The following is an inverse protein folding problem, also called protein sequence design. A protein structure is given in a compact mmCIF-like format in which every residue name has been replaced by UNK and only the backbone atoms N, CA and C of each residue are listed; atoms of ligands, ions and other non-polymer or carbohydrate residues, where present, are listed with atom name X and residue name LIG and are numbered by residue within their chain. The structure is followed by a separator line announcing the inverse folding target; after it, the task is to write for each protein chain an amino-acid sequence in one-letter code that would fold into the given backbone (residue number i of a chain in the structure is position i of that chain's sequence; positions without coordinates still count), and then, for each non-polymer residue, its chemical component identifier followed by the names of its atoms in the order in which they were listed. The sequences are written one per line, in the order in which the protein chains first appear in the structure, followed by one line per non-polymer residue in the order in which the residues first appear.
data_IF_856253391216
#
_entry.id   IF_856253391216
#
_cell.length_a   1.000
_cell.length_b   1.000
_cell.length_c   1.000
_cell.angle_alpha   90.00
_cell.angle_beta   90.00
_cell.angle_gamma   90.00
#
_symmetry.space_group_name_H-M   'P 1'
#
loop_
_entity.id
_entity.type
_entity.pdbx_description
1 polymer ?
#
# COMPACT_ATOMS: atom_id res chain seq x y z
N UNK A 1 6.04 -38.98 18.17
CA UNK A 1 5.19 -38.63 17.37
C UNK A 1 6.22 -37.02 16.69
N UNK A 2 7.26 -36.81 17.25
CA UNK A 2 7.52 -35.02 16.35
C UNK A 2 9.10 -35.73 15.12
N UNK A 3 9.11 -36.75 14.87
CA UNK A 3 10.36 -37.28 14.12
C UNK A 3 9.23 -37.12 12.55
N UNK A 4 8.41 -37.77 12.44
CA UNK A 4 7.65 -37.52 11.25
C UNK A 4 7.67 -36.18 10.68
N UNK A 5 6.96 -35.08 11.63
CA UNK A 5 6.71 -34.09 11.32
C UNK A 5 7.52 -33.02 10.45
N UNK A 6 8.70 -33.41 11.59
CA UNK A 6 9.86 -32.71 11.18
C UNK A 6 10.52 -33.19 9.30
N UNK A 7 10.49 -34.47 9.43
CA UNK A 7 10.69 -34.95 8.00
C UNK A 7 10.20 -34.61 6.75
N UNK A 8 8.73 -34.63 7.06
CA UNK A 8 7.70 -33.75 6.17
C UNK A 8 7.79 -32.63 5.95
N UNK A 9 8.46 -31.81 6.65
CA UNK A 9 8.74 -29.99 6.74
C UNK A 9 9.74 -30.25 5.91
N UNK A 10 11.15 -30.91 5.81
CA UNK A 10 12.13 -31.07 5.61
C UNK A 10 12.00 -31.37 4.00
N UNK A 11 11.10 -32.42 3.89
CA UNK A 11 11.05 -32.55 1.93
C UNK A 11 10.44 -31.80 1.70
N UNK A 12 8.95 -31.05 2.00
CA UNK A 12 8.08 -29.93 1.31
C UNK A 12 9.10 -28.95 1.14
N UNK A 13 10.21 -28.88 2.14
CA UNK A 13 11.04 -27.95 1.78
C UNK A 13 12.17 -27.82 0.49
N UNK A 14 12.68 -29.12 0.91
CA UNK A 14 13.51 -29.43 -0.79
C UNK A 14 12.57 -29.40 -1.49
N UNK A 15 11.80 -29.85 -1.89
CA UNK A 15 10.84 -29.77 -3.02
C UNK A 15 10.02 -28.82 -3.30
N UNK A 16 9.61 -27.69 -2.31
CA UNK A 16 9.60 -26.06 -2.81
C UNK A 16 11.26 -25.54 -3.36
N UNK A 17 12.38 -26.21 -2.93
CA UNK A 17 13.69 -25.25 -3.27
C UNK A 17 14.01 -25.78 -4.21
N UNK A 18 13.86 -27.22 -4.94
CA UNK A 18 13.73 -27.81 -6.32
C UNK A 18 12.88 -26.96 -7.33
N UNK A 19 11.74 -26.94 -6.99
CA UNK A 19 10.98 -26.35 -7.84
C UNK A 19 11.37 -24.84 -8.26
N UNK A 20 11.87 -23.92 -7.21
CA UNK A 20 12.14 -22.25 -7.49
C UNK A 20 13.27 -22.46 -8.27
N UNK A 21 14.04 -23.66 -8.18
CA UNK A 21 15.65 -23.76 -8.79
C UNK A 21 15.41 -23.71 -10.77
N UNK A 22 13.88 -25.04 -10.94
CA UNK A 22 13.44 -25.06 -12.16
C UNK A 22 12.89 -23.82 -12.37
N UNK A 23 12.34 -23.30 -11.66
CA UNK A 23 11.69 -21.88 -12.33
C UNK A 23 12.91 -20.97 -12.59
N UNK A 24 13.99 -20.71 -11.88
CA UNK A 24 14.84 -19.68 -12.19
C UNK A 24 15.76 -20.18 -13.49
N UNK A 25 15.62 -21.38 -14.03
CA UNK A 25 16.50 -22.04 -14.97
C UNK A 25 15.37 -21.43 -16.40
N UNK A 26 14.20 -22.04 -16.18
CA UNK A 26 12.56 -21.72 -17.46
C UNK A 26 13.40 -19.82 -17.48
N UNK A 27 12.92 -19.34 -16.25
CA UNK A 27 13.22 -17.98 -16.35
C UNK A 27 14.62 -17.66 -17.11
N UNK A 28 15.00 -18.07 -16.83
CA UNK A 28 16.72 -17.63 -17.60
C UNK A 28 16.54 -18.08 -18.94
N UNK A 29 16.16 -19.18 -19.50
CA UNK A 29 16.01 -19.50 -20.71
C UNK A 29 14.71 -18.91 -21.58
N UNK A 30 13.56 -18.11 -20.71
CA UNK A 30 12.35 -17.28 -21.51
C UNK A 30 13.44 -15.60 -21.70
N UNK A 31 14.07 -15.56 -20.68
CA UNK A 31 14.65 -14.07 -21.09
C UNK A 31 16.04 -14.06 -22.01
N UNK A 32 16.32 -15.06 -22.75
CA UNK A 32 17.35 -15.32 -23.74
C UNK A 32 16.39 -15.54 -25.27
N UNK A 33 14.93 -15.95 -25.20
CA UNK A 33 14.03 -16.49 -25.97
C UNK A 33 12.95 -16.07 -26.41
N UNK A 34 12.82 -14.68 -25.53
CA UNK A 34 11.11 -14.49 -25.36
C UNK A 34 11.66 -12.95 -25.93
N UNK A 35 11.28 -12.42 -27.31
CA UNK A 35 11.39 -11.15 -27.70
C UNK A 35 10.43 -10.14 -26.56
N UNK A 36 10.84 -9.23 -26.48
CA UNK A 36 10.20 -7.55 -25.87
C UNK A 36 8.77 -7.17 -27.12
N UNK A 37 8.12 -6.38 -26.77
CA UNK A 37 7.02 -6.18 -26.94
C UNK A 37 6.28 -5.01 -26.68
N UNK A 38 6.82 -4.06 -27.44
CA UNK A 38 7.05 -2.71 -27.38
C UNK A 38 5.60 -2.44 -26.74
N UNK A 39 4.64 -2.79 -27.37
CA UNK A 39 2.66 -2.73 -27.27
C UNK A 39 2.14 -3.14 -25.60
N UNK A 40 3.14 -4.27 -24.95
CA UNK A 40 3.01 -5.02 -23.97
C UNK A 40 3.66 -3.96 -22.23
N UNK A 41 2.34 -4.22 -21.47
CA UNK A 41 2.59 -3.70 -20.21
C UNK A 41 2.45 -4.38 -19.18
N UNK A 42 3.30 -4.63 -17.89
CA UNK A 42 3.04 -5.52 -16.83
C UNK A 42 2.44 -4.66 -15.48
N UNK A 43 1.40 -4.86 -15.28
CA UNK A 43 1.03 -4.01 -13.63
C UNK A 43 1.05 -5.24 -12.74
N UNK A 44 2.06 -5.04 -12.15
CA UNK A 44 1.91 -5.39 -10.12
C UNK A 44 1.67 -5.03 -9.21
N UNK A 45 0.89 -5.53 -8.38
CA UNK A 45 0.34 -4.45 -7.13
C UNK A 45 0.77 -5.71 -6.34
N UNK A 46 1.15 -5.18 -5.25
CA UNK A 46 1.24 -6.15 -3.75
C UNK A 46 1.78 -7.48 -4.09
N UNK A 47 2.52 -7.77 -5.04
CA UNK A 47 2.95 -9.15 -5.24
C UNK A 47 1.71 -10.05 -5.73
N UNK A 48 0.99 -9.51 -6.41
CA UNK A 48 -0.64 -9.70 -6.94
C UNK A 48 -1.47 -10.00 -6.12
N UNK A 49 -1.65 -9.08 -5.04
CA UNK A 49 -2.83 -8.99 -4.59
C UNK A 49 -4.26 -8.65 -5.07
N UNK A 50 -4.12 -8.16 -6.13
CA UNK A 50 -5.22 -7.53 -6.41
C UNK A 50 -4.93 -5.97 -7.63
N UNK A 51 -6.26 -6.07 -8.14
CA UNK A 51 -6.23 -4.64 -9.04
C UNK A 51 -6.52 -3.27 -8.38
N UNK A 52 -5.04 -2.54 -7.73
CA UNK A 52 -5.45 -1.74 -6.74
C UNK A 52 -3.89 -1.10 -6.94
N UNK A 53 -4.16 0.10 -6.03
CA UNK A 53 -3.19 1.22 -6.09
C UNK A 53 -2.63 1.93 -7.60
N UNK A 54 -1.46 2.42 -6.71
CA UNK A 54 -0.71 2.88 -7.91
C UNK A 54 -0.83 2.80 -9.50
N UNK A 55 -0.74 1.71 -9.79
CA UNK A 55 -0.51 0.47 -10.91
C UNK A 55 -2.07 0.74 -11.89
N UNK A 56 -2.85 0.62 -10.45
CA UNK A 56 -4.01 0.81 -11.00
C UNK A 56 -5.16 1.99 -11.74
N UNK A 57 -4.52 2.94 -10.73
CA UNK A 57 -5.10 4.27 -11.54
C UNK A 57 -4.10 4.52 -12.99
N UNK A 58 -2.46 4.47 -12.76
CA UNK A 58 -1.91 4.25 -14.22
C UNK A 58 -2.52 3.70 -15.23
N UNK A 59 -2.60 2.51 -14.64
CA UNK A 59 -3.50 1.53 -15.81
C UNK A 59 -4.97 2.27 -16.07
N UNK A 60 -5.97 2.34 -15.22
CA UNK A 60 -7.19 3.73 -15.49
C UNK A 60 -7.21 5.01 -16.48
N UNK A 61 -5.87 5.50 -16.78
CA UNK A 61 -5.55 6.59 -16.92
C UNK A 61 -4.89 6.59 -18.55
N UNK A 62 -4.28 5.52 -18.68
CA UNK A 62 -4.20 4.70 -20.13
C UNK A 62 -5.20 4.59 -20.89
N UNK A 63 -6.34 3.80 -20.22
CA UNK A 63 -7.77 3.30 -21.23
C UNK A 63 -8.47 4.53 -21.56
N UNK A 64 -8.08 5.77 -21.18
CA UNK A 64 -8.41 6.96 -21.72
C UNK A 64 -8.02 7.65 -23.18
N UNK A 65 -7.00 6.40 -22.71
CA UNK A 65 -5.86 7.90 -24.36
C UNK A 65 -6.13 6.48 -25.46
N UNK A 66 -6.02 7.46 -26.76
CA UNK A 66 -6.79 6.44 -27.77
C UNK A 66 -5.00 5.77 -28.22
N UNK A 67 -4.05 6.48 -28.20
CA UNK A 67 -2.41 5.99 -28.03
C UNK A 67 -2.41 4.48 -27.46
N UNK A 68 -2.96 3.92 -26.61
CA UNK A 68 -3.17 2.74 -25.90
C UNK A 68 -3.98 1.59 -26.58
N UNK A 69 -4.63 2.03 -27.70
CA UNK A 69 -6.37 1.64 -27.76
C UNK A 69 -5.42 -0.40 -28.70
N UNK A 70 -3.74 -0.77 -28.91
CA UNK A 70 -3.48 -1.81 -29.42
C UNK A 70 -2.90 -2.49 -28.45
N UNK A 71 -2.79 -1.62 -26.95
CA UNK A 71 -1.96 -2.09 -26.19
C UNK A 71 -2.53 -3.64 -25.23
N UNK A 72 -1.20 -4.04 -25.04
CA UNK A 72 -1.83 -5.55 -23.92
C UNK A 72 -1.06 -5.31 -23.26
N UNK A 73 -2.44 -4.93 -21.98
CA UNK A 73 -2.24 -5.26 -20.64
C UNK A 73 -2.59 -6.30 -19.98
N UNK A 74 -1.10 -6.68 -18.74
CA UNK A 74 -1.10 -7.84 -18.42
C UNK A 74 -1.11 -7.82 -16.43
N UNK A 75 -2.62 -8.17 -15.96
CA UNK A 75 -2.25 -8.12 -14.34
C UNK A 75 -2.01 -9.35 -13.61
N UNK A 76 -0.89 -10.06 -13.32
CA UNK A 76 -0.90 -10.94 -12.09
C UNK A 76 -1.12 -10.64 -10.93
N UNK A 77 -1.97 -11.55 -10.77
CA UNK A 77 -3.12 -11.90 -9.55
C UNK A 77 -3.11 -13.19 -9.11
N UNK A 78 -2.99 -13.06 -7.79
CA UNK A 78 -3.04 -14.31 -7.15
C UNK A 78 -4.33 -15.33 -7.48
N UNK A 79 -5.52 -15.19 -7.95
CA UNK A 79 -6.56 -15.37 -8.57
C UNK A 79 -7.34 -15.22 -9.40
N UNK A 80 -6.63 -15.19 -10.79
CA UNK A 80 -7.03 -14.99 -11.31
C UNK A 80 -8.46 -14.62 -11.85
N UNK A 81 -9.82 -16.14 -11.71
CA UNK A 81 -10.87 -16.05 -12.15
C UNK A 81 -11.97 -15.18 -11.41
N UNK A 82 -11.30 -14.75 -9.67
CA UNK A 82 -12.19 -13.95 -9.20
C UNK A 82 -11.92 -12.28 -9.44
N UNK A 83 -11.05 -12.07 -10.99
CA UNK A 83 -10.97 -10.77 -10.84
C UNK A 83 -10.97 -10.51 -12.61
N UNK A 84 -11.83 -9.75 -12.68
CA UNK A 84 -12.28 -8.69 -13.75
C UNK A 84 -11.50 -7.50 -14.14
N UNK A 85 -10.64 -7.45 -15.08
CA UNK A 85 -9.51 -6.10 -15.47
C UNK A 85 -10.23 -5.61 -16.61
N UNK A 86 -10.88 -4.53 -17.19
CA UNK A 86 -10.80 -4.01 -18.23
C UNK A 86 -9.52 -4.09 -19.13
N UNK A 87 -10.01 -4.27 -20.46
CA UNK A 87 -8.79 -4.38 -21.49
C UNK A 87 -7.93 -5.39 -20.94
N UNK A 88 -7.94 -6.06 -20.17
CA UNK A 88 -6.53 -6.63 -19.78
C UNK A 88 -6.51 -8.04 -19.48
N UNK A 89 -5.65 -8.67 -19.58
CA UNK A 89 -5.61 -10.05 -19.20
C UNK A 89 -4.98 -10.45 -17.58
N UNK A 90 -5.45 -10.51 -17.24
CA UNK A 90 -4.99 -11.39 -15.57
C UNK A 90 -4.57 -12.70 -15.63
N UNK A 91 -3.18 -12.94 -15.07
CA UNK A 91 -2.36 -14.15 -15.11
C UNK A 91 -2.36 -14.53 -13.82
N UNK A 92 -1.69 -15.40 -13.39
CA UNK A 92 -1.45 -16.15 -11.79
C UNK A 92 -0.34 -15.49 -11.81
N UNK A 93 -0.32 -15.13 -10.41
CA UNK A 93 1.25 -14.44 -10.12
C UNK A 93 1.95 -15.98 -9.77
N UNK A 94 3.17 -15.51 -10.24
CA UNK A 94 4.36 -16.57 -9.89
C UNK A 94 4.37 -17.89 -10.68
N UNK A 95 3.45 -18.09 -11.84
CA UNK A 95 3.43 -19.12 -12.85
C UNK A 95 4.39 -18.50 -14.06
N UNK A 96 4.20 -19.76 -15.18
CA UNK A 96 4.87 -19.82 -16.17
C UNK A 96 4.57 -18.65 -16.90
N UNK A 97 3.29 -18.30 -17.26
CA UNK A 97 2.84 -16.91 -17.69
C UNK A 97 3.06 -15.74 -17.19
N UNK A 98 3.37 -15.67 -16.07
CA UNK A 98 3.80 -14.83 -15.47
C UNK A 98 5.01 -14.23 -15.71
N UNK A 99 6.37 -15.35 -15.89
CA UNK A 99 7.55 -15.36 -16.46
C UNK A 99 8.11 -15.17 -17.30
N UNK A 100 6.65 -15.42 -18.34
CA UNK A 100 6.86 -15.18 -19.83
C UNK A 100 6.62 -13.56 -20.14
N UNK A 101 5.36 -13.14 -19.72
CA UNK A 101 5.09 -12.00 -19.70
C UNK A 101 6.19 -11.06 -18.75
N UNK A 102 7.17 -11.31 -17.84
CA UNK A 102 7.80 -10.30 -17.24
C UNK A 102 9.24 -10.43 -18.30
N UNK A 103 9.33 -11.62 -19.35
CA UNK A 103 10.11 -11.21 -20.39
C UNK A 103 9.61 -10.62 -21.68
N UNK A 104 8.23 -10.80 -22.10
CA UNK A 104 7.78 -10.02 -23.14
C UNK A 104 7.65 -8.62 -23.10
N UNK A 105 6.97 -8.19 -21.55
CA UNK A 105 6.64 -6.61 -21.65
C UNK A 105 7.67 -5.93 -21.89
N UNK A 106 7.95 -4.69 -22.52
CA UNK A 106 8.46 -3.58 -22.73
C UNK A 106 8.42 -3.14 -21.49
N UNK A 107 6.96 -2.37 -20.61
CA UNK A 107 6.77 -1.78 -19.53
C UNK A 107 6.46 -2.36 -18.29
N UNK A 108 7.38 -2.26 -17.31
CA UNK A 108 7.01 -3.14 -16.06
C UNK A 108 6.02 -1.68 -15.22
N UNK A 109 5.17 -1.72 -14.67
CA UNK A 109 4.75 -0.42 -13.94
C UNK A 109 4.43 -1.17 -12.60
N UNK A 110 4.92 -1.37 -11.65
CA UNK A 110 5.23 -2.04 -9.90
C UNK A 110 4.96 -1.04 -8.46
N UNK A 111 4.22 -1.43 -7.90
CA UNK A 111 4.44 -0.74 -6.50
C UNK A 111 5.56 -1.54 -5.66
N UNK A 112 5.98 -2.44 -6.03
CA UNK A 112 6.27 -3.50 -5.00
C UNK A 112 8.16 -3.85 -4.83
N UNK A 113 8.67 -4.54 -4.32
CA UNK A 113 9.93 -4.73 -4.44
C UNK A 113 9.85 -5.91 -5.59
N UNK A 114 11.00 -6.29 -6.32
CA UNK A 114 10.91 -7.51 -7.19
C UNK A 114 11.69 -8.48 -6.05
N UNK A 115 11.64 -9.98 -6.59
CA UNK A 115 12.54 -10.65 -5.79
C UNK A 115 14.10 -10.88 -6.77
N UNK A 116 14.93 -11.16 -6.41
CA UNK A 116 16.55 -10.93 -7.15
C UNK A 116 16.62 -11.61 -8.15
N UNK A 117 15.67 -12.82 -8.77
CA UNK A 117 15.71 -13.31 -9.36
C UNK A 117 15.66 -12.99 -10.73
N UNK A 118 14.47 -12.31 -10.59
CA UNK A 118 13.63 -11.54 -11.39
C UNK A 118 14.58 -10.06 -12.43
N UNK A 119 15.12 -10.42 -13.24
CA UNK A 119 15.85 -9.81 -14.22
C UNK A 119 15.39 -9.04 -15.38
N UNK A 120 15.41 -8.06 -15.17
CA UNK A 120 15.05 -7.03 -16.40
C UNK A 120 16.05 -6.71 -17.77
N UNK A 121 15.98 -6.97 -18.93
CA UNK A 121 16.37 -6.21 -20.03
C UNK A 121 16.53 -5.16 -20.18
N UNK A 122 17.46 -4.60 -21.10
CA UNK A 122 18.05 -3.34 -21.10
C UNK A 122 16.93 -2.85 -22.05
N UNK A 123 16.10 -3.09 -22.82
CA UNK A 123 15.41 -2.41 -23.64
C UNK A 123 14.10 -2.58 -23.12
N UNK A 124 13.88 -3.06 -21.79
CA UNK A 124 12.79 -3.04 -21.13
C UNK A 124 12.51 -1.70 -20.38
N UNK A 125 11.33 -0.89 -20.00
CA UNK A 125 11.28 -0.29 -18.62
C UNK A 125 10.54 -0.46 -17.65
N UNK A 126 11.15 -0.20 -16.55
CA UNK A 126 10.94 -0.36 -14.66
C UNK A 126 10.27 0.92 -14.05
N UNK A 127 9.54 1.19 -14.29
CA UNK A 127 8.45 2.35 -13.35
C UNK A 127 7.98 1.35 -11.50
N UNK A 128 9.19 1.66 -10.87
CA UNK A 128 8.61 1.69 -9.42
C UNK A 128 7.55 2.97 -9.05
N UNK A 129 6.63 2.67 -8.66
CA UNK A 129 5.75 3.51 -8.29
C UNK A 129 5.50 3.64 -6.39
N UNK A 130 6.03 2.90 -6.02
CA UNK A 130 5.75 2.74 -4.56
C UNK A 130 4.83 2.74 -4.13
N UNK A 131 4.59 2.96 -2.77
CA UNK A 131 3.17 2.81 -2.06
C UNK A 131 2.74 3.66 -1.04
N UNK A 132 3.75 4.86 -0.63
CA UNK A 132 3.12 5.70 0.62
C UNK A 132 4.41 6.50 0.91
N UNK A 133 3.46 7.74 1.26
CA UNK A 133 4.85 9.15 1.67
C UNK A 133 5.74 7.62 2.87
N UNK A 134 6.43 8.37 3.37
CA UNK A 134 7.21 7.50 4.53
C UNK A 134 7.32 7.93 5.71
N UNK A 135 6.55 7.52 6.88
CA UNK A 135 7.09 8.12 8.07
C UNK A 135 7.70 7.93 8.69
N UNK A 136 7.73 6.75 8.99
CA UNK A 136 9.02 5.59 9.36
C UNK A 136 10.54 5.70 8.16
N UNK A 137 11.73 5.41 9.06
CA UNK A 137 12.96 5.20 8.17
C UNK A 137 12.74 4.02 7.33
N UNK A 138 13.24 3.94 6.27
CA UNK A 138 13.48 2.95 5.20
C UNK A 138 14.58 3.14 4.85
N UNK A 139 14.90 1.33 4.26
CA UNK A 139 16.12 0.72 3.97
C UNK A 139 17.42 0.96 4.33
N UNK A 140 17.99 1.61 3.69
CA UNK A 140 19.61 2.13 4.37
C UNK A 140 19.46 3.17 5.29
N UNK A 141 18.39 3.99 5.69
CA UNK A 141 18.22 5.15 6.78
C UNK A 141 18.11 4.81 7.96
N UNK A 142 17.58 3.10 7.90
CA UNK A 142 16.97 2.42 9.38
C UNK A 142 18.66 2.25 10.14
N UNK A 143 17.85 2.80 11.28
CA UNK A 143 19.17 2.90 12.37
C UNK A 143 19.34 1.48 13.51
N UNK A 144 20.06 1.19 13.25
CA UNK A 144 20.70 -0.08 13.71
C UNK A 144 20.42 -0.28 15.25
N UNK A 145 20.00 -1.05 16.09
CA UNK A 145 19.72 -1.01 17.59
C UNK A 145 20.49 -2.04 17.96
N UNK A 146 21.17 -1.90 18.77
CA UNK A 146 22.07 -3.33 19.58
C UNK A 146 21.21 -4.73 19.70
N UNK A 147 21.07 -5.60 19.27
CA UNK A 147 20.12 -7.02 19.53
C UNK A 147 19.08 -6.82 18.80
N UNK A 148 18.73 -5.86 17.89
CA UNK A 148 16.96 -6.32 16.94
C UNK A 148 17.37 -6.91 16.10
N UNK A 149 16.69 -8.15 15.48
CA UNK A 149 16.47 -8.40 14.28
C UNK A 149 15.50 -7.79 13.51
N UNK A 150 16.33 -6.87 12.72
CA UNK A 150 15.20 -6.34 11.82
C UNK A 150 14.52 -7.10 10.60
N UNK A 151 13.38 -7.18 11.31
CA UNK A 151 12.42 -8.03 9.86
C UNK A 151 11.66 -9.21 10.12
N UNK A 152 10.64 -9.70 10.13
CA UNK A 152 9.95 -10.70 10.24
C UNK A 152 10.56 -12.31 9.74
N UNK A 153 11.74 -11.94 9.07
CA UNK A 153 12.54 -12.93 8.38
C UNK A 153 13.77 -13.44 9.07
N UNK A 154 14.26 -12.47 10.20
CA UNK A 154 15.50 -12.91 11.14
C UNK A 154 16.29 -12.23 9.94
N UNK A 155 16.12 -11.00 9.27
CA UNK A 155 17.40 -10.55 7.90
C UNK A 155 18.43 -9.78 9.07
N UNK A 156 19.24 -10.15 8.82
CA UNK A 156 20.43 -8.69 9.19
C UNK A 156 20.05 -7.86 8.22
N UNK A 157 20.27 -6.82 8.64
CA UNK A 157 20.44 -5.34 8.15
C UNK A 157 21.13 -5.31 6.37
N UNK A 158 21.92 -6.02 6.12
CA UNK A 158 22.92 -6.35 5.40
C UNK A 158 22.14 -6.76 4.47
N UNK A 159 21.64 -8.03 4.85
CA UNK A 159 20.45 -8.95 4.13
C UNK A 159 19.73 -8.02 3.30
N UNK A 160 18.83 -7.30 4.45
CA UNK A 160 17.30 -6.13 4.00
C UNK A 160 18.13 -5.59 3.20
N UNK A 161 18.93 -4.60 3.16
CA UNK A 161 19.38 -3.32 2.41
C UNK A 161 19.80 -3.68 0.56
N UNK A 162 20.41 -5.63 0.65
CA UNK A 162 20.84 -5.93 -0.33
C UNK A 162 19.54 -6.51 -1.02
N UNK A 163 18.17 -6.60 -0.71
CA UNK A 163 17.44 -6.75 -1.25
C UNK A 163 16.56 -5.30 -1.82
N UNK A 164 17.52 -4.33 -1.34
CA UNK A 164 16.70 -3.00 -1.64
C UNK A 164 17.20 -2.58 -2.91
N UNK A 165 18.62 -2.93 -2.78
CA UNK A 165 19.72 -2.70 -3.69
C UNK A 165 19.71 -3.51 -5.35
N UNK A 166 19.31 -4.47 -4.93
CA UNK A 166 19.07 -5.33 -6.18
C UNK A 166 17.45 -5.19 -6.96
N UNK A 167 16.87 -4.86 -6.41
CA UNK A 167 15.75 -4.22 -7.44
C UNK A 167 15.81 -2.85 -7.49
N UNK A 168 16.40 -1.97 -6.99
CA UNK A 168 16.56 -0.15 -7.25
C UNK A 168 17.49 -0.70 -8.21
N UNK A 169 18.30 -1.36 -8.44
CA UNK A 169 19.26 -1.67 -9.85
C UNK A 169 18.96 -1.23 -10.87
N UNK A 170 17.35 -2.02 -11.22
CA UNK A 170 16.12 -2.60 -12.20
C UNK A 170 16.08 -1.51 -12.48
N UNK A 171 15.68 -0.42 -11.48
CA UNK A 171 14.73 0.61 -11.98
C UNK A 171 15.04 1.40 -13.25
N UNK A 172 14.40 2.14 -14.30
CA UNK A 172 14.68 3.53 -14.61
C UNK A 172 13.88 4.46 -14.51
N UNK A 173 12.79 4.40 -13.46
CA UNK A 173 12.29 5.32 -12.85
C UNK A 173 11.25 5.10 -11.53
N UNK A 174 11.19 6.21 -10.54
CA UNK A 174 11.08 5.90 -9.06
C UNK A 174 10.28 6.87 -9.49
N UNK A 175 8.47 6.78 -8.66
CA UNK A 175 7.77 8.34 -8.30
C UNK A 175 7.86 8.19 -6.98
N UNK A 176 8.30 10.01 -7.17
CA UNK A 176 8.20 10.64 -5.59
C UNK A 176 6.91 11.70 -5.87
N UNK A 177 6.50 11.10 -4.65
CA UNK A 177 4.72 11.85 -4.42
C UNK A 177 4.99 13.32 -4.47
N UNK A 178 6.16 13.73 -3.74
CA UNK A 178 6.46 14.99 -2.80
C UNK A 178 7.92 15.39 -2.54
N UNK A 179 8.04 16.34 -2.50
CA UNK A 179 9.35 17.03 -2.28
C UNK A 179 10.36 15.95 -1.11
N UNK A 180 9.30 16.06 0.33
CA UNK A 180 9.79 15.19 1.04
C UNK A 180 10.62 13.82 0.83
N UNK A 181 9.47 13.17 -0.27
CA UNK A 181 9.83 11.57 -0.81
C UNK A 181 10.92 11.65 -1.39
N UNK A 182 10.78 12.39 -2.32
CA UNK A 182 12.14 12.71 -3.30
C UNK A 182 13.22 12.85 -2.56
N UNK A 183 13.68 13.62 -1.77
CA UNK A 183 14.77 13.71 -0.90
C UNK A 183 15.14 12.70 -0.07
N UNK A 184 14.30 11.68 0.22
CA UNK A 184 14.45 10.74 1.37
C UNK A 184 14.64 9.49 0.53
N UNK A 185 13.66 9.24 -0.69
CA UNK A 185 14.45 8.24 -1.37
C UNK A 185 15.81 8.06 -1.89
N UNK A 186 16.32 8.94 -2.13
CA UNK A 186 17.79 9.09 -2.32
C UNK A 186 18.73 8.07 -1.78
N UNK A 187 18.53 8.92 0.11
CA UNK A 187 19.30 8.02 0.79
C UNK A 187 18.46 6.71 1.35
N UNK A 188 17.93 6.65 1.31
CA UNK A 188 17.03 5.36 1.74
C UNK A 188 16.71 3.91 0.96
N UNK A 189 16.57 4.30 -0.63
CA UNK A 189 17.18 3.90 -1.37
C UNK A 189 18.53 3.78 -2.63
N UNK A 190 19.56 4.27 -1.83
CA UNK A 190 20.82 4.99 -2.50
C UNK A 190 20.44 5.05 -3.98
N UNK A 191 19.02 5.74 -4.04
CA UNK A 191 18.90 6.14 -5.87
C UNK A 191 19.07 6.88 -6.10
N UNK A 192 20.04 7.45 -7.71
CA UNK A 192 20.30 8.85 -8.02
C UNK A 192 18.63 9.62 -8.76
N UNK A 193 19.07 11.26 -8.53
CA UNK A 193 17.87 11.66 -8.09
C UNK A 193 17.47 11.88 -9.85
N UNK A 194 17.82 11.68 -10.72
CA UNK A 194 17.35 11.95 -12.29
C UNK A 194 16.36 10.40 -12.39
N UNK A 195 16.49 9.35 -11.92
CA UNK A 195 15.70 8.46 -11.80
C UNK A 195 14.21 8.68 -10.94
N UNK A 196 14.27 9.73 -10.16
CA UNK A 196 12.99 9.59 -9.22
C UNK A 196 12.19 10.89 -10.33
N UNK A 197 11.10 10.42 -10.48
CA UNK A 197 10.08 11.58 -11.28
C UNK A 197 9.10 11.84 -10.43
N UNK A 198 8.64 13.50 -10.01
CA UNK A 198 8.18 14.07 -9.61
C UNK A 198 6.39 14.50 -10.07
N UNK A 199 5.72 13.35 -9.54
CA UNK A 199 4.51 13.45 -10.37
C UNK A 199 3.24 13.38 -9.33
N UNK A 200 3.69 12.84 -8.18
CA UNK A 200 2.15 12.63 -6.66
C UNK A 200 2.07 11.38 -6.93
N UNK A 201 1.14 11.11 -6.16
CA UNK A 201 0.93 9.39 -6.26
C UNK A 201 -0.25 9.33 -6.89
N UNK A 202 -0.13 8.49 -8.29
CA UNK A 202 -1.67 8.32 -8.84
C UNK A 202 -2.76 7.78 -8.32
N UNK A 203 -2.65 6.93 -7.39
CA UNK A 203 -3.78 6.66 -6.94
C UNK A 203 -4.48 7.80 -5.85
N UNK A 204 -4.10 9.33 -5.57
CA UNK A 204 -4.40 9.63 -5.07
C UNK A 204 -5.30 11.06 -5.89
N UNK A 205 -5.18 10.44 -7.23
CA UNK A 205 -6.11 11.53 -8.46
C UNK A 205 -7.47 11.16 -8.40
N UNK A 206 -7.64 10.05 -7.74
CA UNK A 206 -8.86 9.50 -7.23
C UNK A 206 -9.67 10.49 -6.21
N UNK A 207 -8.68 10.49 -5.36
CA UNK A 207 -9.47 11.24 -4.18
C UNK A 207 -9.58 12.68 -4.57
N UNK A 208 -8.85 13.35 -5.56
CA UNK A 208 -8.90 14.88 -5.66
C UNK A 208 -10.53 14.59 -7.25
N UNK A 209 -10.66 13.83 -7.85
CA UNK A 209 -11.30 13.48 -8.51
C UNK A 209 -12.26 13.45 -8.49
N UNK A 210 -12.95 12.65 -7.28
CA UNK A 210 -13.38 12.07 -6.81
C UNK A 210 -15.19 12.99 -7.05
N UNK A 211 -16.24 11.88 -7.67
CA UNK A 211 -17.52 12.74 -7.62
C UNK A 211 -18.57 12.49 -6.85
N UNK A 212 -19.39 13.14 -6.53
CA UNK A 212 -20.53 12.76 -5.68
C UNK A 212 -21.39 11.47 -5.70
N UNK A 213 -21.44 11.36 -7.08
CA UNK A 213 -22.17 9.99 -7.60
C UNK A 213 -21.46 8.77 -6.85
N UNK A 214 -20.11 8.80 -7.20
CA UNK A 214 -19.00 7.74 -7.17
C UNK A 214 -19.00 7.29 -5.61
N UNK A 215 -19.02 8.83 -4.53
CA UNK A 215 -19.35 8.62 -3.16
C UNK A 215 -20.55 8.02 -2.86
N UNK A 216 -21.91 8.09 -3.14
CA UNK A 216 -22.98 7.63 -3.03
C UNK A 216 -23.08 6.49 -3.76
N UNK A 217 -22.37 6.08 -5.17
CA UNK A 217 -22.02 4.39 -5.83
C UNK A 217 -21.75 3.73 -4.11
N UNK A 218 -20.37 4.31 -3.66
CA UNK A 218 -19.53 3.27 -2.74
C UNK A 218 -20.35 3.05 -1.42
N UNK A 219 -20.85 4.52 -0.75
CA UNK A 219 -21.90 3.87 0.31
C UNK A 219 -23.19 3.09 0.23
N UNK A 220 -23.62 2.97 -1.28
CA UNK A 220 -24.69 2.36 -1.61
C UNK A 220 -24.27 0.42 -1.21
N UNK A 221 -23.36 0.63 -1.55
CA UNK A 221 -22.72 -1.10 -1.96
C UNK A 221 -22.18 -1.27 -0.45
N UNK A 222 -21.84 -0.09 0.24
CA UNK A 222 -21.43 -0.92 1.46
C UNK A 222 -22.60 -0.91 2.43
N UNK A 223 -23.79 -0.49 2.06
CA UNK A 223 -24.91 -0.31 2.87
C UNK A 223 -24.79 1.11 3.73
N UNK A 224 -23.99 1.85 3.50
CA UNK A 224 -23.73 2.88 4.98
C UNK A 224 -25.55 4.04 4.81
N UNK A 225 -25.06 3.90 6.21
CA UNK A 225 -27.17 4.75 6.60
C UNK A 225 -26.98 5.80 6.47
N UNK A 226 -27.91 6.93 5.54
CA UNK A 226 -27.80 7.79 4.88
C UNK A 226 -27.83 8.86 6.31
N UNK A 227 -27.99 8.73 7.27
CA UNK A 227 -28.49 9.62 8.76
C UNK A 227 -26.82 9.69 9.25
N UNK A 228 -26.23 8.43 9.53
CA UNK A 228 -24.79 8.28 9.84
C UNK A 228 -23.73 9.04 9.26
N UNK A 229 -22.72 9.72 9.96
CA UNK A 229 -21.44 9.96 9.64
C UNK A 229 -20.39 8.71 9.52
N UNK A 230 -19.34 8.35 8.92
CA UNK A 230 -18.20 7.63 8.85
C UNK A 230 -17.52 7.61 9.42
N UNK A 231 -17.08 7.03 10.47
CA UNK A 231 -15.53 6.91 10.67
C UNK A 231 -14.59 5.95 10.67
N UNK A 232 -13.49 6.17 9.59
CA UNK A 232 -13.04 4.92 9.30
C UNK A 232 -11.58 4.80 10.42
N UNK A 233 -11.38 3.65 11.11
CA UNK A 233 -10.79 3.44 11.98
C UNK A 233 -9.78 2.39 11.00
N UNK A 234 -8.28 2.70 10.69
CA UNK A 234 -7.28 1.88 10.08
C UNK A 234 -5.98 1.78 11.28
N UNK A 235 -6.15 1.16 11.86
CA UNK A 235 -4.96 0.67 12.77
C UNK A 235 -3.78 -0.11 12.32
N UNK A 236 -2.10 0.48 12.25
CA UNK A 236 -1.40 -0.27 11.68
C UNK A 236 -1.13 -1.79 12.54
N UNK A 237 -0.19 -2.49 11.91
CA UNK A 237 0.08 -3.98 12.66
C UNK A 237 1.25 -3.35 13.47
N UNK A 238 1.31 -4.00 14.39
CA UNK A 238 2.50 -4.25 15.45
C UNK A 238 3.42 -5.79 15.05
N UNK A 239 4.45 -5.01 14.61
CA UNK A 239 5.54 -6.06 14.57
C UNK A 239 5.95 -6.97 15.26
N UNK A 240 5.52 -6.95 16.81
CA UNK A 240 6.63 -7.68 17.89
C UNK A 240 5.33 -8.84 18.44
N UNK A 241 4.27 -8.56 17.91
CA UNK A 241 2.86 -9.59 18.39
C UNK A 241 3.02 -10.59 17.35
N UNK A 242 3.98 -11.63 17.97
CA UNK A 242 3.79 -12.87 17.18
C UNK A 242 4.00 -14.31 17.99
N UNK A 243 2.82 -14.88 17.58
CA UNK A 243 3.08 -16.32 18.68
C UNK A 243 2.94 -17.72 17.48
N UNK A 244 3.33 -18.50 18.04
CA UNK A 244 3.60 -19.96 17.30
C UNK A 244 1.66 -20.44 16.64
N UNK A 245 0.87 -19.49 16.64
CA UNK A 245 -0.40 -19.94 16.11
C UNK A 245 -0.22 -18.50 14.86
N UNK A 246 0.15 -17.76 15.06
CA UNK A 246 0.34 -16.32 13.67
C UNK A 246 0.33 -15.14 14.78
N UNK A 247 0.18 -14.19 13.90
CA UNK A 247 0.14 -12.83 14.34
C UNK A 247 -0.99 -12.41 15.65
N UNK A 248 -1.47 -12.25 16.60
CA UNK A 248 -2.13 -11.87 17.52
C UNK A 248 -1.69 -10.49 17.47
N UNK A 249 -2.96 -9.56 17.13
CA UNK A 249 -3.50 -8.57 17.23
C UNK A 249 -4.22 -8.23 18.50
N UNK A 250 -3.81 -7.60 19.89
CA UNK A 250 -4.34 -7.00 20.53
C UNK A 250 -5.33 -5.63 20.64
N UNK A 251 -6.30 -5.65 19.97
CA UNK A 251 -7.49 -4.28 19.34
C UNK A 251 -7.62 -3.62 20.67
N UNK A 252 -6.95 -2.75 20.83
CA UNK A 252 -7.40 -1.88 22.02
C UNK A 252 -8.41 -1.09 22.12
N UNK A 253 -9.10 -0.82 21.22
CA UNK A 253 -10.29 -0.06 20.74
C UNK A 253 -11.76 -0.56 21.41
N UNK A 254 -12.59 -0.64 22.17
CA UNK A 254 -13.14 -1.02 22.82
C UNK A 254 -14.67 -0.39 21.62
N UNK A 255 -14.79 -1.29 21.07
CA UNK A 255 -16.19 -0.61 20.47
C UNK A 255 -17.47 -0.60 20.83
N UNK A 256 -17.63 -1.33 21.99
CA UNK A 256 -19.00 -0.97 22.88
C UNK A 256 -18.68 0.31 23.31
N UNK A 257 -17.57 0.70 24.37
CA UNK A 257 -17.76 1.71 24.47
C UNK A 257 -17.58 2.90 22.76
N UNK A 258 -17.74 3.04 21.89
CA UNK A 258 -17.41 3.48 20.80
C UNK A 258 -18.85 3.69 20.23
N UNK A 259 -19.66 2.48 20.64
CA UNK A 259 -20.98 2.80 20.38
C UNK A 259 -21.75 3.45 21.21
N UNK A 260 -21.92 3.35 22.43
CA UNK A 260 -21.84 4.36 23.30
C UNK A 260 -22.22 5.73 23.17
N UNK A 261 -20.78 6.04 22.77
CA UNK A 261 -20.53 7.70 22.85
C UNK A 261 -20.60 8.07 21.19
N UNK A 262 -20.45 7.42 20.39
CA UNK A 262 -20.46 8.01 19.10
C UNK A 262 -21.78 7.60 18.08
N UNK A 263 -22.29 6.05 18.54
CA UNK A 263 -23.14 5.45 17.68
C UNK A 263 -24.67 5.98 17.11
N UNK A 264 -24.88 7.08 18.34
CA UNK A 264 -25.91 7.76 17.63
C UNK A 264 -25.60 9.16 16.15
N UNK A 265 -24.28 9.26 15.89
CA UNK A 265 -23.95 9.77 14.69
C UNK A 265 -23.35 9.34 14.03
N UNK A 266 -22.29 8.39 14.45
CA UNK A 266 -21.50 7.53 13.54
C UNK A 266 -21.45 5.80 13.14
N UNK A 267 -21.09 5.51 12.01
CA UNK A 267 -20.89 4.23 11.72
C UNK A 267 -19.34 3.99 11.73
N UNK A 268 -19.03 3.12 12.44
CA UNK A 268 -17.36 2.57 12.23
C UNK A 268 -17.01 1.92 10.85
N UNK A 269 -16.20 2.08 10.08
CA UNK A 269 -15.76 1.33 8.85
C UNK A 269 -14.25 0.78 9.43
N UNK A 270 -14.18 -0.95 10.41
CA UNK A 270 -13.12 -0.79 10.47
C UNK A 270 -12.10 -1.58 9.64
N UNK A 271 -11.28 -1.09 9.28
CA UNK A 271 -10.25 -1.81 8.33
C UNK A 271 -9.39 -2.36 8.53
N UNK A 272 -8.83 -3.72 9.16
CA UNK A 272 -7.75 -3.97 9.60
C UNK A 272 -6.84 -4.57 8.34
N UNK A 273 -5.62 -4.40 9.34
CA UNK A 273 -4.23 -4.84 8.40
C UNK A 273 -4.47 -5.76 7.85
N UNK A 274 -4.26 -6.48 6.86
CA UNK A 274 -4.73 -7.85 5.79
C UNK A 274 -4.11 -9.26 7.03
N UNK A 275 -3.51 -8.81 7.65
CA UNK A 275 -2.71 -9.46 9.03
C UNK A 275 -3.22 -10.20 10.10
N UNK A 276 -4.13 -9.19 10.36
CA UNK A 276 -5.25 -9.24 11.88
C UNK A 276 -6.22 -10.47 11.16
N UNK A 277 -6.14 -11.20 11.97
CA UNK A 277 -7.07 -12.53 11.96
C UNK A 277 -8.59 -11.66 13.07
N UNK A 278 -9.67 -11.34 12.61
CA UNK A 278 -10.78 -10.91 12.98
C UNK A 278 -11.36 -11.74 13.99
N UNK A 279 -11.35 -10.85 15.61
CA UNK A 279 -11.87 -11.61 16.85
C UNK A 279 -13.41 -11.21 16.64
N UNK A 280 -13.85 -10.36 16.24
CA UNK A 280 -15.39 -10.04 16.00
C UNK A 280 -16.56 -10.34 15.30
N UNK A 281 -15.76 -11.84 14.43
CA UNK A 281 -16.62 -12.68 13.76
C UNK A 281 -17.73 -13.11 15.16
N UNK A 282 -18.80 -12.69 15.35
CA UNK A 282 -20.04 -13.13 16.46
C UNK A 282 -20.48 -12.37 17.28
N UNK A 283 -19.78 -11.23 17.66
CA UNK A 283 -20.59 -9.91 18.60
C UNK A 283 -21.40 -9.41 17.73
N UNK A 284 -22.97 -10.01 17.60
CA UNK A 284 -24.26 -9.26 16.75
C UNK A 284 -24.47 -8.33 17.50
N UNK A 285 -24.50 -7.59 18.73
CA UNK A 285 -24.57 -6.30 19.18
C UNK A 285 -23.77 -5.40 18.32
N UNK A 286 -22.78 -5.40 17.92
CA UNK A 286 -22.26 -4.30 17.17
C UNK A 286 -22.71 -4.22 15.80
N UNK A 287 -23.34 -4.98 14.83
CA UNK A 287 -23.45 -5.45 13.47
C UNK A 287 -24.04 -3.68 13.19
N UNK A 288 -24.83 -3.14 13.59
CA UNK A 288 -25.24 -2.05 13.47
C UNK A 288 -24.24 -0.63 13.54
N UNK A 289 -23.16 -0.92 13.87
CA UNK A 289 -22.18 0.10 14.59
C UNK A 289 -20.68 -0.10 13.76
N UNK A 290 -20.23 -1.23 14.04
CA UNK A 290 -18.92 -1.36 13.24
C UNK A 290 -19.29 -2.56 11.76
N UNK A 291 -18.84 -1.84 10.96
CA UNK A 291 -18.92 -2.31 9.64
C UNK A 291 -17.35 -3.11 9.30
N UNK A 292 -16.92 -4.61 9.46
CA UNK A 292 -15.79 -5.16 8.89
C UNK A 292 -15.48 -5.29 7.45
N UNK A 293 -14.99 -4.41 7.15
CA UNK A 293 -14.23 -4.50 5.77
C UNK A 293 -13.13 -5.19 4.95
N UNK A 294 -13.83 -6.17 3.87
CA UNK A 294 -12.45 -7.08 3.81
C UNK A 294 -11.56 -6.60 2.67
N UNK A 295 -10.32 -7.45 3.42
CA UNK A 295 -8.70 -6.65 3.43
C UNK A 295 -8.95 -6.33 1.91
N UNK A 296 -9.25 -6.87 1.11
CA UNK A 296 -9.15 -6.45 -0.56
C UNK A 296 -10.00 -5.47 -1.25
N UNK A 297 -10.69 -5.04 -0.57
CA UNK A 297 -11.27 -3.62 -0.36
C UNK A 297 -10.82 -2.23 -0.70
N UNK A 298 -10.34 -1.72 -1.98
CA UNK A 298 -9.62 -0.70 -2.03
C UNK A 298 -9.63 0.35 -0.74
N UNK A 299 -8.95 1.06 -0.44
CA UNK A 299 -8.68 2.14 0.55
C UNK A 299 -8.96 3.23 0.25
N UNK A 300 -9.03 3.73 -1.41
CA UNK A 300 -9.62 4.79 -1.55
C UNK A 300 -10.97 4.97 -1.68
N UNK A 301 -11.79 4.01 -2.00
CA UNK A 301 -13.27 3.74 -1.92
C UNK A 301 -13.54 4.16 -0.52
N UNK A 302 -12.92 3.85 0.55
CA UNK A 302 -13.24 3.86 2.01
C UNK A 302 -13.13 5.21 2.35
N UNK A 303 -11.69 6.16 1.83
CA UNK A 303 -11.21 7.36 2.14
C UNK A 303 -12.43 7.92 1.38
N UNK A 304 -13.31 8.12 0.17
CA UNK A 304 -13.76 9.11 -0.16
C UNK A 304 -15.46 9.23 0.58
N UNK A 305 -15.40 8.21 1.20
CA UNK A 305 -16.80 8.33 1.86
C UNK A 305 -16.79 8.53 3.48
N UNK A 306 -16.01 8.26 4.09
CA UNK A 306 -15.29 8.64 5.56
C UNK A 306 -15.31 9.89 5.65
N UNK A 307 -15.88 10.33 6.75
CA UNK A 307 -16.27 11.82 7.53
C UNK A 307 -15.01 12.04 8.09
N UNK A 308 -14.41 10.98 9.09
CA UNK A 308 -13.53 11.17 10.01
C UNK A 308 -11.84 9.71 10.02
N UNK A 309 -11.05 10.36 9.78
CA UNK A 309 -10.20 8.67 9.71
C UNK A 309 -9.28 8.82 11.39
N UNK A 310 -9.52 7.44 11.90
CA UNK A 310 -8.74 7.24 13.28
C UNK A 310 -7.61 6.46 12.67
N UNK A 311 -6.33 6.26 13.12
CA UNK A 311 -5.08 5.86 12.35
C UNK A 311 -3.95 6.25 13.80
N UNK A 312 -3.45 5.45 13.42
CA UNK A 312 -1.89 5.40 14.01
C UNK A 312 -0.59 5.65 13.13
N UNK A 313 0.55 4.74 13.45
CA UNK A 313 1.49 4.99 12.75
C UNK A 313 1.16 4.42 11.35
N UNK A 314 0.42 4.65 10.17
CA UNK A 314 0.27 3.73 9.08
C UNK A 314 0.47 5.39 8.04
N UNK A 315 0.94 4.92 6.95
CA UNK A 315 1.21 6.21 5.89
C UNK A 315 -0.62 6.75 5.54
N UNK A 316 -1.50 6.14 5.66
CA UNK A 316 -2.75 6.26 5.07
C UNK A 316 -3.24 7.33 5.33
N UNK A 317 -2.74 8.05 6.50
CA UNK A 317 -2.93 9.70 6.72
C UNK A 317 -2.56 10.79 5.62
N UNK A 318 -1.63 10.36 5.16
CA UNK A 318 -1.32 11.31 4.18
C UNK A 318 -2.26 11.24 2.91
N UNK A 319 -2.40 9.86 2.59
CA UNK A 319 -3.30 9.89 1.52
C UNK A 319 -4.75 10.35 1.85
N UNK A 320 -5.30 10.56 2.97
CA UNK A 320 -6.39 10.95 2.98
C UNK A 320 -6.55 12.21 3.58
N UNK A 321 -5.47 12.95 4.04
CA UNK A 321 -5.19 14.34 4.06
C UNK A 321 -5.86 15.02 2.92
N UNK A 322 -5.50 14.67 1.67
CA UNK A 322 -6.01 15.27 0.50
C UNK A 322 -7.75 15.70 0.17
N UNK A 323 -8.57 14.98 1.34
CA UNK A 323 -9.61 15.17 1.26
C UNK A 323 -10.17 16.41 2.33
N UNK A 324 -9.00 17.13 3.01
CA UNK A 324 -9.35 18.09 3.80
C UNK A 324 -10.57 17.92 5.12
N UNK A 325 -10.04 16.36 5.79
CA UNK A 325 -11.28 15.94 6.25
C UNK A 325 -10.88 15.88 7.36
N UNK A 326 -11.57 15.86 8.70
CA UNK A 326 -10.65 15.56 10.10
C UNK A 326 -9.96 13.99 10.29
N UNK A 327 -9.01 14.12 10.71
CA UNK A 327 -7.97 12.64 11.27
C UNK A 327 -7.92 12.77 12.83
N UNK A 328 -7.65 11.56 13.51
CA UNK A 328 -7.10 11.35 14.85
C UNK A 328 -6.14 10.58 14.82
N UNK A 329 -4.86 10.78 15.72
CA UNK A 329 -3.88 9.17 15.99
C UNK A 329 -4.04 9.21 16.95
N UNK A 330 -4.43 7.88 17.27
CA UNK A 330 -4.44 7.11 18.28
C UNK A 330 -3.52 6.18 18.58
N UNK A 331 -2.52 6.60 19.59
CA UNK A 331 -1.18 5.85 19.43
C UNK A 331 -0.71 5.66 21.04
N UNK A 332 -1.77 5.09 21.58
CA UNK A 332 -2.03 4.15 22.92
C UNK A 332 -0.59 3.60 23.81
N UNK A 333 0.25 3.32 22.69
CA UNK A 333 1.67 2.55 22.69
C UNK A 333 2.78 3.67 22.23
N UNK A 334 2.76 4.84 22.23
CA UNK A 334 3.93 5.77 21.65
C UNK A 334 4.79 5.53 22.49
N UNK A 335 5.26 5.50 23.36
CA UNK A 335 6.42 5.08 24.14
C UNK A 335 7.22 4.16 23.41
N UNK A 336 6.10 2.98 23.95
CA UNK A 336 7.10 1.69 23.35
C UNK A 336 7.49 1.58 22.23
N UNK A 337 6.61 2.15 21.26
CA UNK A 337 6.57 2.17 19.58
C UNK A 337 8.03 3.29 18.94
N UNK A 338 8.07 4.26 19.76
CA UNK A 338 9.54 5.06 19.31
C UNK A 338 10.38 4.37 19.86
N UNK A 339 10.63 3.49 20.84
CA UNK A 339 12.02 3.00 21.37
C UNK A 339 12.20 1.95 20.45
N UNK A 340 10.84 1.24 20.02
CA UNK A 340 11.64 -0.28 19.49
C UNK A 340 11.35 -0.32 17.89
N UNK A 341 11.16 0.92 17.01
CA UNK A 341 11.19 0.70 15.69
C UNK A 341 11.48 1.79 15.12
N UNK A 342 12.59 1.67 14.17
CA UNK A 342 13.51 1.88 12.91
C UNK A 342 13.43 3.42 12.95
N UNK A 343 12.73 4.37 14.01
CA UNK A 343 12.84 5.72 13.94
C UNK A 343 12.02 6.29 12.46
N UNK A 344 10.91 7.76 12.87
CA UNK A 344 10.54 8.57 11.73
C UNK A 344 11.67 9.45 11.37
N UNK A 345 10.98 9.75 10.63
CA UNK A 345 12.02 10.87 9.63
C UNK A 345 11.48 12.73 9.99
N UNK A 346 10.39 12.74 10.56
CA UNK A 346 10.49 13.83 10.86
C UNK A 346 9.89 14.29 12.68
N UNK A 347 9.90 15.06 13.26
CA UNK A 347 8.79 14.65 14.43
C UNK A 347 7.61 14.87 14.73
N UNK A 348 6.74 13.87 15.34
CA UNK A 348 5.43 13.13 15.03
C UNK A 348 4.74 14.07 15.64
N UNK A 349 4.78 15.06 16.52
CA UNK A 349 3.96 16.41 17.48
C UNK A 349 4.03 17.51 16.71
N UNK A 350 5.26 17.81 16.09
CA UNK A 350 4.81 18.99 15.18
C UNK A 350 4.72 18.55 13.70
N UNK A 351 4.54 17.54 13.46
CA UNK A 351 4.23 17.55 11.52
C UNK A 351 3.05 16.89 11.49
N UNK A 352 2.22 15.94 12.40
CA UNK A 352 1.39 15.43 12.53
C UNK A 352 0.25 16.32 11.82
N UNK A 353 -0.92 15.87 11.13
CA UNK A 353 -1.87 16.73 10.96
C UNK A 353 -3.41 16.87 12.23
N UNK A 354 -3.42 16.26 12.32
CA UNK A 354 -4.31 16.28 13.53
C UNK A 354 -3.97 16.02 15.17
N UNK A 355 -4.33 15.54 16.09
CA UNK A 355 -3.91 15.43 17.45
C UNK A 355 -3.66 14.10 17.68
N UNK A 356 -2.30 13.92 18.49
CA UNK A 356 -2.26 12.38 19.03
C UNK A 356 -2.83 12.00 20.62
N UNK A 357 -2.89 11.16 20.40
CA UNK A 357 -4.01 10.76 21.17
C UNK A 357 -3.75 9.27 22.03
N UNK A 358 -3.13 9.35 23.48
CA UNK A 358 -2.85 7.85 23.94
C UNK A 358 -4.40 7.54 24.73
N UNK A 359 -5.41 8.04 25.29
CA UNK A 359 -6.27 7.67 25.91
C UNK A 359 -7.79 7.39 25.29
N UNK A 360 -8.31 6.24 25.22
CA UNK A 360 -9.34 6.09 24.62
C UNK A 360 -10.86 7.00 25.12
N UNK A 361 -10.72 7.14 25.90
CA UNK A 361 -11.84 8.74 26.64
C UNK A 361 -11.81 9.95 25.81
N UNK A 362 -10.54 9.82 25.83
CA UNK A 362 -10.05 11.77 24.96
C UNK A 362 -10.18 11.46 23.71
N UNK A 363 -9.74 10.74 22.61
CA UNK A 363 -10.00 10.18 21.62
C UNK A 363 -11.78 10.87 21.35
N UNK A 364 -12.40 9.77 22.33
CA UNK A 364 -13.83 9.53 22.04
C UNK A 364 -14.56 11.25 22.34
N UNK A 365 -13.99 11.63 23.26
CA UNK A 365 -14.35 13.18 23.49
C UNK A 365 -14.52 14.29 22.06
N UNK A 366 -13.20 13.91 21.65
CA UNK A 366 -12.17 15.15 20.23
C UNK A 366 -13.23 14.81 19.45
N UNK A 367 -13.79 13.40 18.91
CA UNK A 367 -14.43 13.22 17.63
C UNK A 367 -16.00 13.65 18.10
N UNK A 368 -16.70 13.29 19.04
CA UNK A 368 -17.50 14.21 19.97
C UNK A 368 -18.40 15.74 19.71
N UNK A 369 -17.18 16.15 20.14
CA UNK A 369 -16.71 17.76 19.86
C UNK A 369 -16.92 18.30 18.71
N UNK A 370 -16.17 17.49 17.60
CA UNK A 370 -15.72 17.73 16.27
C UNK A 370 -15.44 19.04 15.66
N UNK A 371 -14.29 19.42 17.10
CA UNK A 371 -13.45 20.81 16.91
C UNK A 371 -11.99 19.96 16.11
N UNK A 372 -11.35 20.67 14.96
CA UNK A 372 -10.16 19.92 14.65
C UNK A 372 -9.53 21.39 13.94
N UNK A 373 -8.14 21.27 14.00
CA UNK A 373 -7.52 22.71 13.95
C UNK A 373 -7.16 22.10 12.20
N UNK A 374 -7.77 22.40 11.41
CA UNK A 374 -7.58 23.14 10.07
C UNK A 374 -6.23 23.69 9.24
N UNK A 375 -6.14 24.55 9.95
CA UNK A 375 -4.28 25.16 9.24
C UNK A 375 -3.53 24.43 9.56
N UNK A 376 -3.52 23.41 10.85
CA UNK A 376 -2.49 22.36 10.75
C UNK A 376 -2.38 21.08 9.56
N UNK A 377 -3.88 20.82 9.55
CA UNK A 377 -3.76 20.05 8.16
C UNK A 377 -3.64 20.69 6.65
N UNK A 378 -3.82 22.19 6.71
CA UNK A 378 -3.37 22.57 5.35
C UNK A 378 -1.54 23.19 5.50
N UNK A 379 -1.28 23.23 6.09
CA UNK A 379 0.64 23.34 6.89
C UNK A 379 0.97 21.89 6.04
N UNK A 380 0.34 20.73 6.47
CA UNK A 380 0.71 19.60 6.21
C UNK A 380 0.50 19.20 5.13
N UNK A 381 -1.34 19.52 3.90
CA UNK A 381 -0.82 19.37 2.88
C UNK A 381 -0.01 20.04 1.75
N UNK A 382 0.31 21.29 2.23
CA UNK A 382 1.22 22.08 1.70
C UNK A 382 2.93 21.81 1.37
N UNK A 383 2.81 20.79 2.45
CA UNK A 383 4.24 20.31 2.69
C UNK A 383 4.23 18.73 1.84
N UNK A 384 3.20 17.76 2.23
CA UNK A 384 3.15 16.90 1.48
C UNK A 384 2.28 16.54 0.85
N UNK A 385 1.74 17.09 0.31
CA UNK A 385 0.57 16.76 -0.61
C UNK A 385 0.22 17.92 -1.87
N UNK A 386 1.20 18.74 -2.21
CA UNK A 386 1.49 19.86 -3.07
C UNK A 386 1.26 19.61 -4.61
N UNK A 387 1.90 18.14 -4.92
CA UNK A 387 2.09 17.98 -6.01
C UNK A 387 0.37 17.17 -6.34
N UNK A 388 -0.84 16.95 -5.34
CA UNK A 388 -1.26 16.21 -5.64
C UNK A 388 -2.53 17.10 -6.34
N UNK A 389 -2.50 17.11 -7.66
CA UNK A 389 -3.37 18.05 -8.31
C UNK A 389 -4.61 17.25 -9.37
N UNK A 390 -4.54 16.05 -9.00
CA UNK A 390 -5.43 14.95 -9.99
C UNK A 390 -4.96 14.28 -11.19
N UNK A 391 -3.98 14.99 -11.51
CA UNK A 391 -3.30 14.36 -12.89
C UNK A 391 -2.15 13.77 -12.45
N UNK A 392 -1.34 13.13 -11.39
CA UNK A 392 -0.46 12.44 -11.09
C UNK A 392 -0.16 11.21 -12.33
N UNK A 393 -1.27 10.47 -12.18
CA UNK A 393 -1.16 9.29 -13.35
C UNK A 393 -0.72 9.84 -14.79
N UNK A 394 -1.09 10.85 -15.36
CA UNK A 394 -0.73 11.57 -16.62
C UNK A 394 0.83 11.68 -16.86
N UNK A 395 1.02 12.55 -15.98
CA UNK A 395 2.42 12.62 -15.23
C UNK A 395 3.21 11.58 -15.56
N UNK A 396 2.83 10.52 -15.10
CA UNK A 396 4.01 8.88 -14.68
C UNK A 396 3.48 8.38 -16.06
N UNK A 397 2.63 8.46 -17.12
CA UNK A 397 2.40 7.70 -18.50
C UNK A 397 3.38 8.85 -18.89
N UNK A 398 3.31 10.20 -19.06
CA UNK A 398 4.26 11.16 -19.99
C UNK A 398 5.94 10.87 -19.52
N UNK A 399 5.80 10.77 -18.46
CA UNK A 399 7.51 10.30 -18.22
C UNK A 399 7.96 9.16 -18.92
N UNK A 400 7.08 8.46 -18.87
CA UNK A 400 7.89 6.48 -19.28
C UNK A 400 7.16 6.03 -20.87
N UNK A 401 6.61 7.20 -21.55
CA UNK A 401 5.35 6.82 -22.98
C UNK A 401 6.18 7.82 -23.69
N UNK A 402 6.18 8.77 -23.23
CA UNK A 402 5.92 10.17 -23.74
C UNK A 402 5.22 11.28 -23.84
N UNK A 403 4.72 12.36 -24.01
CA UNK A 403 3.54 13.29 -23.96
C UNK A 403 3.12 12.59 -25.58
N UNK A 404 1.84 12.79 -25.35
CA UNK A 404 0.72 12.79 -26.62
C UNK A 404 1.15 13.97 -27.31
N UNK A 405 0.99 13.70 -28.71
CA UNK A 405 1.59 15.06 -29.66
C UNK A 405 -0.26 15.19 -29.78
N UNK A 406 -0.25 16.07 -29.57
CA UNK A 406 -1.36 17.23 -29.72
C UNK A 406 -1.66 17.53 -31.17
#
# INVERSE_FOLDING_TARGET
MTTNRKWKQNTIRHLKRMVICCFKVVYKVMQKTVSVDDHTVIFIAFHGRGYTDNPKYIHQEMLKQKRFDDYTFIWPVKNPKSCSIERSKAIRYNSLSYFYYMCKAKYWIVNCKLPKHIQKKDNQIYLQTWHGTPLKRLAHDIVEVENQTFYRSGMSRQQMTDTYDNDVAKYNYMIAPNEFSYEVFQSAFQINKERLIKTGYPRNDFLTNCTEQKINEVKERLKIPKDKKVLLYAPTWRDNSFNTRGYTFELKANFHRWKEVLGQDYIVLFKPHYLIINKFEGDSSLDDFVLSVDASADINDLYIISDVLVTDYSSVFFDYANLNRPMYFYMFDLEEYADELRGFYFDIHETMPGDIIQKEEDLLQKIKEGKYDYQKLASFNAKFNAWQDGHASQRAIDWVFGKEDK
#
